data_IF_213362748135
#
_entry.id   IF_213362748135
#
_cell.length_a   1.000
_cell.length_b   1.000
_cell.length_c   1.000
_cell.angle_alpha   90.00
_cell.angle_beta   90.00
_cell.angle_gamma   90.00
#
_symmetry.space_group_name_H-M   'P 1'
#
loop_
_entity.id
_entity.type
_entity.pdbx_description
1 polymer ?
#
# COMPACT_ATOMS: atom_id res chain seq x y z
N UNK A 1 24.93 -11.86 -30.77
CA UNK A 1 23.30 -10.95 -29.75
C UNK A 1 22.23 -11.32 -30.46
N UNK A 2 21.23 -11.78 -29.90
CA UNK A 2 19.98 -12.00 -30.45
C UNK A 2 19.02 -11.13 -30.72
N UNK A 3 19.32 -9.67 -30.98
CA UNK A 3 18.92 -8.64 -30.51
C UNK A 3 17.34 -8.31 -30.91
N UNK A 4 16.38 -9.81 -30.50
CA UNK A 4 14.52 -9.85 -30.42
C UNK A 4 13.87 -9.83 -29.23
N UNK A 5 13.36 -9.30 -28.88
CA UNK A 5 12.11 -9.30 -28.11
C UNK A 5 11.74 -10.51 -28.38
N UNK A 6 11.87 -11.44 -26.87
CA UNK A 6 11.62 -12.45 -26.84
C UNK A 6 10.04 -12.71 -26.72
N UNK A 7 9.32 -13.40 -28.05
CA UNK A 7 8.02 -13.23 -28.23
C UNK A 7 7.30 -13.81 -26.84
N UNK A 8 7.59 -14.82 -26.14
CA UNK A 8 6.79 -15.95 -25.44
C UNK A 8 6.56 -14.64 -24.35
N UNK A 9 7.86 -14.48 -23.60
CA UNK A 9 8.40 -13.50 -22.21
C UNK A 9 7.04 -12.14 -22.76
N UNK A 10 7.26 -11.28 -24.20
CA UNK A 10 6.15 -10.65 -24.43
C UNK A 10 4.75 -10.87 -24.29
N UNK A 11 4.49 -11.97 -25.04
CA UNK A 11 2.72 -12.32 -24.43
C UNK A 11 3.04 -13.01 -23.29
N UNK A 12 3.18 -13.86 -22.43
CA UNK A 12 3.37 -13.47 -21.05
C UNK A 12 2.81 -12.41 -20.38
N UNK A 13 3.53 -11.38 -20.38
CA UNK A 13 3.48 -9.90 -20.43
C UNK A 13 2.18 -9.37 -20.58
N UNK A 14 1.97 -9.22 -21.66
CA UNK A 14 1.06 -8.82 -22.77
C UNK A 14 -0.62 -9.21 -22.12
N UNK A 15 -0.45 -10.93 -21.57
CA UNK A 15 -1.71 -11.53 -21.61
C UNK A 15 -1.73 -10.82 -19.58
N UNK A 16 -1.13 -10.97 -18.91
CA UNK A 16 -1.13 -10.27 -17.21
C UNK A 16 -1.74 -9.14 -17.60
N UNK A 17 -1.33 -8.47 -18.38
CA UNK A 17 -1.38 -6.96 -18.09
C UNK A 17 -2.72 -6.89 -18.54
N UNK A 18 -3.03 -7.34 -19.71
CA UNK A 18 -4.44 -7.12 -19.81
C UNK A 18 -5.97 -7.70 -18.92
N UNK A 19 -5.20 -9.24 -18.37
CA UNK A 19 -6.06 -9.67 -17.27
C UNK A 19 -6.12 -8.48 -15.76
N UNK A 20 -4.91 -8.13 -15.62
CA UNK A 20 -5.29 -6.99 -14.45
C UNK A 20 -5.74 -5.82 -14.73
N UNK A 21 -5.64 -4.97 -16.36
CA UNK A 21 -6.58 -4.12 -16.46
C UNK A 21 -7.51 -4.49 -16.45
N UNK A 22 -8.28 -5.28 -17.34
CA UNK A 22 -9.65 -5.89 -17.19
C UNK A 22 -10.26 -5.41 -15.97
N UNK A 23 -9.76 -6.93 -15.23
CA UNK A 23 -9.89 -7.06 -13.98
C UNK A 23 -10.32 -5.45 -12.86
N UNK A 24 -9.36 -4.44 -13.47
CA UNK A 24 -8.93 -3.23 -12.79
C UNK A 24 -10.75 -2.17 -13.20
N UNK A 25 -10.91 -2.31 -14.45
CA UNK A 25 -12.25 -1.89 -15.13
C UNK A 25 -13.52 -2.82 -14.67
N UNK A 26 -13.62 -4.05 -14.44
CA UNK A 26 -14.39 -4.76 -13.93
C UNK A 26 -14.60 -4.18 -12.19
N UNK A 27 -13.57 -3.74 -12.02
CA UNK A 27 -13.83 -3.85 -10.13
C UNK A 27 -14.19 -2.63 -9.99
N UNK A 28 -13.96 -1.22 -11.52
CA UNK A 28 -14.94 -0.22 -11.12
C UNK A 28 -16.01 0.05 -10.98
N UNK A 29 -17.24 -1.53 -11.63
CA UNK A 29 -18.54 -1.65 -11.67
C UNK A 29 -18.91 -2.39 -10.10
N UNK A 30 -17.77 -2.85 -9.19
CA UNK A 30 -18.15 -3.59 -8.23
C UNK A 30 -18.71 -2.56 -7.02
N UNK A 31 -19.82 -2.90 -6.42
CA UNK A 31 -20.41 -2.06 -5.25
C UNK A 31 -20.09 -0.95 -5.69
N UNK A 32 -20.88 -0.12 -6.86
CA UNK A 32 -21.31 1.22 -6.86
C UNK A 32 -22.21 1.85 -5.69
N UNK A 33 -21.18 2.01 -4.40
CA UNK A 33 -22.06 2.96 -3.78
C UNK A 33 -21.52 4.60 -4.33
N UNK A 34 -22.33 5.54 -3.82
CA UNK A 34 -21.63 7.04 -4.40
C UNK A 34 -20.49 7.61 -4.00
N UNK A 35 -19.32 7.50 -4.83
CA UNK A 35 -18.15 7.85 -4.78
C UNK A 35 -18.39 9.35 -4.55
N UNK A 36 -19.23 10.03 -4.16
CA UNK A 36 -19.15 11.21 -3.79
C UNK A 36 -19.03 11.41 -1.80
N UNK A 37 -19.15 10.04 -1.33
CA UNK A 37 -18.64 10.43 0.03
C UNK A 37 -16.94 9.72 0.16
N UNK A 38 -15.68 10.49 0.72
CA UNK A 38 -14.32 10.45 0.71
C UNK A 38 -14.30 8.98 1.90
N UNK A 39 -15.17 8.32 2.60
CA UNK A 39 -15.03 7.05 2.97
C UNK A 39 -14.89 6.10 2.13
N UNK A 40 -16.28 6.67 1.18
CA UNK A 40 -16.12 5.35 0.00
C UNK A 40 -15.43 5.50 -1.28
N UNK A 41 -14.56 6.72 -1.46
CA UNK A 41 -13.48 6.55 -2.19
C UNK A 41 -12.49 6.57 -1.85
N UNK A 42 -12.15 6.80 -0.66
CA UNK A 42 -10.78 6.53 0.44
C UNK A 42 -10.50 5.05 0.66
N UNK A 43 -11.80 4.62 1.59
CA UNK A 43 -11.36 3.59 2.21
C UNK A 43 -12.93 2.11 2.19
N UNK A 44 -13.02 2.13 0.74
CA UNK A 44 -13.78 1.02 0.32
C UNK A 44 -15.54 0.69 1.06
N UNK A 45 -15.64 2.00 1.38
CA UNK A 45 -16.71 2.40 2.83
C UNK A 45 -17.06 1.41 4.01
N UNK A 46 -15.42 0.76 4.48
CA UNK A 46 -15.10 -0.38 5.30
C UNK A 46 -15.26 -1.44 5.49
N UNK A 47 -15.99 -1.25 4.34
CA UNK A 47 -16.90 -2.35 4.12
C UNK A 47 -16.37 -4.30 3.39
N UNK A 48 -14.75 -3.79 3.08
CA UNK A 48 -13.91 -4.80 2.44
C UNK A 48 -13.56 -5.91 4.24
N UNK A 49 -13.87 -7.25 3.67
CA UNK A 49 -14.14 -8.13 4.59
C UNK A 49 -12.43 -8.77 4.50
N UNK A 50 -11.86 -9.61 5.86
CA UNK A 50 -10.33 -9.58 5.67
C UNK A 50 -10.21 -10.60 4.72
N UNK A 51 -10.17 -11.33 3.71
CA UNK A 51 -10.08 -11.34 2.23
C UNK A 51 -9.76 -10.16 1.25
N UNK A 52 -10.39 -9.88 1.22
CA UNK A 52 -9.85 -8.56 -0.07
C UNK A 52 -8.85 -7.65 1.24
N UNK A 53 -9.26 -6.86 2.18
CA UNK A 53 -7.81 -6.54 2.85
C UNK A 53 -6.80 -7.61 3.04
N UNK A 54 -6.46 -8.26 3.19
CA UNK A 54 -5.16 -9.43 2.87
C UNK A 54 -4.54 -9.10 1.47
N UNK A 55 -5.46 -9.15 0.50
CA UNK A 55 -4.71 -8.96 -0.94
C UNK A 55 -3.92 -7.80 -1.05
N UNK A 56 -5.40 -6.62 -0.57
CA UNK A 56 -5.08 -5.07 -0.74
C UNK A 56 -3.77 -4.70 0.75
N UNK A 57 -2.95 -5.29 1.71
CA UNK A 57 -2.18 -5.61 2.75
C UNK A 57 -1.22 -6.12 1.59
N UNK A 58 -0.93 -7.33 1.10
CA UNK A 58 -0.19 -8.00 0.05
C UNK A 58 0.58 -7.24 -0.69
N UNK A 59 -0.55 -6.69 -1.38
CA UNK A 59 0.09 -5.87 -2.61
C UNK A 59 0.68 -4.32 -2.27
N UNK A 60 0.13 -3.99 -1.39
CA UNK A 60 0.77 -2.98 -0.63
C UNK A 60 2.14 -2.95 0.07
N UNK A 61 2.90 -4.11 0.46
CA UNK A 61 3.54 -4.10 1.35
C UNK A 61 4.57 -4.60 0.13
N UNK A 62 4.24 -5.83 -0.51
CA UNK A 62 5.05 -6.37 -1.21
C UNK A 62 5.41 -5.89 -2.74
N UNK A 63 6.34 -4.97 -2.56
CA UNK A 63 6.43 -4.37 -3.94
C UNK A 63 7.81 -5.05 -4.91
N UNK A 64 7.63 -4.06 -5.64
CA UNK A 64 8.61 -4.43 -6.91
C UNK A 64 10.41 -4.33 -5.86
N UNK A 65 9.92 -3.49 -4.97
CA UNK A 65 11.52 -3.08 -4.12
C UNK A 65 12.10 -4.66 -3.33
N UNK A 66 10.87 -5.63 -2.87
CA UNK A 66 11.12 -6.98 -2.37
C UNK A 66 11.60 -8.00 -3.02
N UNK A 67 11.28 -7.40 -4.50
CA UNK A 67 11.55 -8.38 -5.52
C UNK A 67 12.89 -8.88 -6.07
N UNK A 68 13.24 -7.23 -6.60
CA UNK A 68 14.69 -6.71 -7.19
C UNK A 68 15.30 -6.00 -6.16
N UNK A 69 14.95 -5.19 -5.44
CA UNK A 69 15.73 -4.30 -4.71
C UNK A 69 17.10 -4.88 -3.69
N UNK A 70 15.81 -6.07 -3.10
CA UNK A 70 16.80 -7.74 -1.89
C UNK A 70 17.69 -8.09 -2.67
N UNK A 71 16.76 -8.88 -3.30
CA UNK A 71 18.10 -9.75 -4.46
C UNK A 71 19.40 -9.09 -4.47
N UNK A 72 19.18 -7.86 -5.09
CA UNK A 72 20.35 -7.44 -5.96
C UNK A 72 21.26 -6.60 -4.61
N UNK A 73 20.56 -6.16 -3.85
CA UNK A 73 21.25 -5.85 -2.41
C UNK A 73 22.26 -6.84 -1.78
N UNK A 74 21.85 -8.48 -1.92
CA UNK A 74 22.08 -9.49 -1.45
C UNK A 74 23.41 -9.93 -2.60
N UNK A 75 23.08 -9.94 -3.75
CA UNK A 75 23.69 -10.07 -4.39
C UNK A 75 25.20 -9.33 -5.04
N UNK A 76 25.21 -7.96 -4.59
CA UNK A 76 25.73 -7.02 -4.35
C UNK A 76 26.83 -7.14 -3.00
N UNK A 77 26.21 -6.92 -1.85
CA UNK A 77 26.46 -6.79 -0.63
C UNK A 77 26.68 -8.06 0.05
N UNK A 78 26.41 -9.02 -0.24
CA UNK A 78 26.66 -10.91 0.39
C UNK A 78 25.44 -10.14 1.74
N UNK A 79 25.77 -10.77 2.83
CA UNK A 79 25.13 -11.17 4.27
C UNK A 79 24.19 -9.64 4.60
N UNK A 80 24.87 -8.47 4.25
CA UNK A 80 24.09 -7.40 5.12
C UNK A 80 22.66 -7.18 4.15
N UNK A 81 22.78 -7.56 3.08
CA UNK A 81 21.33 -7.53 1.87
C UNK A 81 20.64 -8.30 2.96
N UNK A 82 20.67 -9.39 3.68
CA UNK A 82 19.58 -9.85 4.13
C UNK A 82 19.03 -8.76 5.66
N UNK A 83 19.26 -7.75 5.94
CA UNK A 83 18.58 -6.98 6.83
C UNK A 83 17.56 -6.79 6.36
N UNK A 84 16.79 -6.93 5.89
CA UNK A 84 15.60 -6.80 5.25
C UNK A 84 14.58 -7.96 5.87
N UNK A 85 14.87 -9.11 6.10
CA UNK A 85 14.07 -9.93 6.76
C UNK A 85 14.06 -9.55 8.37
N UNK A 86 15.77 -9.78 8.95
CA UNK A 86 15.42 -9.70 10.56
C UNK A 86 14.66 -8.08 10.67
N UNK A 87 14.54 -7.05 9.81
CA UNK A 87 13.65 -5.55 10.31
C UNK A 87 12.62 -5.88 10.09
N UNK A 88 12.27 -6.86 9.07
CA UNK A 88 10.60 -6.83 8.91
C UNK A 88 9.97 -7.84 10.29
N UNK A 89 10.60 -8.89 10.48
CA UNK A 89 10.29 -9.99 11.44
C UNK A 89 9.92 -8.95 12.97
N UNK A 90 10.54 -7.84 13.16
CA UNK A 90 10.97 -6.91 14.36
C UNK A 90 9.90 -6.00 14.13
N UNK A 91 9.94 -5.63 12.84
CA UNK A 91 8.69 -4.21 12.78
C UNK A 91 7.34 -4.25 12.94
N UNK A 92 7.05 -5.71 12.40
CA UNK A 92 5.54 -6.22 12.39
C UNK A 92 4.90 -6.29 13.59
N UNK A 93 5.72 -7.09 14.74
CA UNK A 93 5.13 -6.68 15.98
C UNK A 93 4.79 -5.55 16.61
N UNK A 94 6.03 -4.85 16.39
CA UNK A 94 6.01 -3.18 16.99
C UNK A 94 5.00 -2.94 16.35
N UNK A 95 4.35 -3.03 15.07
CA UNK A 95 3.34 -2.06 14.33
C UNK A 95 2.18 -2.59 15.00
N UNK A 96 1.45 -3.63 15.07
CA UNK A 96 0.95 -4.37 15.63
C UNK A 96 0.44 -4.18 17.21
N UNK A 97 1.16 -3.40 17.76
CA UNK A 97 0.95 -3.00 19.32
C UNK A 97 -0.09 -1.47 18.66
N UNK A 98 0.01 -0.41 18.12
CA UNK A 98 0.00 0.72 18.20
C UNK A 98 -1.69 0.38 17.11
N UNK A 99 -1.44 -0.59 16.01
CA UNK A 99 -2.02 -0.58 14.50
C UNK A 99 -3.59 -0.79 15.01
N UNK A 100 -3.43 -1.57 15.52
CA UNK A 100 -5.37 -2.03 16.56
C UNK A 100 -6.05 -0.77 16.68
N UNK A 101 -5.23 -0.32 18.02
CA UNK A 101 -5.89 1.27 18.80
C UNK A 101 -6.14 2.50 17.60
N UNK A 102 -5.34 2.34 16.54
CA UNK A 102 -5.00 3.20 15.55
C UNK A 102 -6.61 3.35 14.93
N UNK A 103 -6.76 1.96 14.18
CA UNK A 103 -7.77 1.76 13.42
C UNK A 103 -9.03 1.85 14.82
N UNK A 104 -8.91 1.47 15.90
CA UNK A 104 -10.35 1.93 16.45
C UNK A 104 -10.67 3.42 17.02
N UNK A 105 -9.63 4.03 16.76
CA UNK A 105 -9.84 5.44 17.03
C UNK A 105 -10.16 6.29 15.75
N UNK A 106 -9.53 5.86 14.66
CA UNK A 106 -9.74 5.88 13.07
C UNK A 106 -11.43 5.83 12.74
N UNK A 107 -11.76 4.78 13.50
CA UNK A 107 -13.23 4.21 12.93
C UNK A 107 -14.06 4.77 13.75
N UNK A 108 -14.26 4.51 15.03
CA UNK A 108 -14.93 5.68 16.16
C UNK A 108 -15.26 6.96 15.71
N UNK A 109 -13.90 7.83 15.38
CA UNK A 109 -14.15 9.24 15.21
C UNK A 109 -14.31 9.52 13.68
N UNK A 110 -14.70 8.30 12.48
CA UNK A 110 -14.79 8.69 11.34
C UNK A 110 -13.69 9.48 10.88
N UNK A 111 -11.94 9.18 10.85
CA UNK A 111 -10.88 9.65 10.32
C UNK A 111 -10.69 9.19 9.24
N UNK A 112 -10.33 9.25 8.10
CA UNK A 112 -10.36 9.14 7.08
C UNK A 112 -8.44 9.31 6.47
N UNK A 113 -8.06 10.00 6.98
CA UNK A 113 -6.52 10.24 6.92
C UNK A 113 -5.50 10.03 8.31
N UNK A 114 -4.24 9.79 8.06
CA UNK A 114 -3.33 10.16 9.32
C UNK A 114 -3.02 11.63 9.51
N UNK A 115 -3.53 12.53 8.71
CA UNK A 115 -4.09 14.20 9.47
C UNK A 115 -4.89 14.30 9.91
N UNK A 116 -5.83 13.39 9.08
CA UNK A 116 -7.64 13.69 10.20
C UNK A 116 -6.88 13.27 11.95
N UNK A 117 -6.52 12.12 12.26
CA UNK A 117 -5.99 11.50 12.97
C UNK A 117 -5.05 12.49 14.10
N UNK A 118 -4.12 13.19 13.44
CA UNK A 118 -3.58 14.21 14.31
C UNK A 118 -4.16 15.14 14.30
N UNK A 119 -5.23 15.93 13.69
CA UNK A 119 -5.89 17.10 14.22
C UNK A 119 -6.69 16.68 15.43
N UNK A 120 -7.79 15.42 14.91
CA UNK A 120 -8.25 15.40 15.83
C UNK A 120 -7.50 14.80 17.53
N UNK A 121 -6.83 14.39 17.45
CA UNK A 121 -5.85 14.00 18.27
C UNK A 121 -4.96 15.43 19.23
N UNK A 122 -4.52 16.25 18.59
CA UNK A 122 -3.92 16.90 19.01
C UNK A 122 -5.00 18.88 18.76
N UNK A 123 -5.88 18.68 17.95
CA UNK A 123 -6.67 20.06 17.93
C UNK A 123 -5.68 21.37 17.11
N UNK A 124 -4.70 20.57 16.42
CA UNK A 124 -3.79 21.64 15.90
C UNK A 124 -3.66 21.47 14.21
N UNK A 125 -4.36 22.53 13.49
CA UNK A 125 -4.18 22.79 12.45
C UNK A 125 -3.01 22.45 11.60
N UNK A 126 -2.22 23.09 12.22
CA UNK A 126 -0.44 23.84 11.54
C UNK A 126 0.34 21.83 11.57
N UNK A 127 0.00 21.19 12.65
CA UNK A 127 0.53 20.07 12.55
C UNK A 127 -0.02 18.89 12.03
N UNK A 128 -1.09 19.49 11.89
CA UNK A 128 -2.28 18.78 11.17
C UNK A 128 -1.69 18.50 9.18
N UNK A 129 -1.53 19.86 9.20
CA UNK A 129 -1.09 20.51 7.73
C UNK A 129 0.34 19.59 7.65
N UNK A 130 1.25 19.91 8.70
CA UNK A 130 2.76 19.67 8.87
C UNK A 130 2.64 18.18 8.00
N UNK A 131 2.22 17.25 9.22
CA UNK A 131 1.71 15.54 8.62
C UNK A 131 0.90 15.43 7.17
N UNK A 132 0.38 15.75 6.35
CA UNK A 132 -0.40 15.92 5.37
C UNK A 132 0.48 15.81 4.34
N UNK A 133 1.56 17.16 4.12
CA UNK A 133 2.77 17.48 3.30
C UNK A 133 3.86 16.82 3.76
N UNK A 134 4.23 16.00 4.98
CA UNK A 134 5.29 15.44 5.21
C UNK A 134 4.53 13.87 4.42
N UNK A 135 3.75 13.21 4.61
CA UNK A 135 2.86 12.10 3.90
C UNK A 135 2.68 12.44 2.25
N UNK A 136 2.47 13.28 1.80
CA UNK A 136 2.75 13.47 0.63
C UNK A 136 4.27 13.42 0.55
N UNK A 137 5.31 13.77 0.28
CA UNK A 137 6.40 14.00 0.48
C UNK A 137 7.33 12.95 0.28
N UNK A 138 6.80 12.02 1.16
CA UNK A 138 7.25 10.31 1.99
C UNK A 138 6.68 9.39 0.81
N UNK A 139 5.51 9.93 -0.31
CA UNK A 139 4.67 9.04 -1.33
C UNK A 139 5.92 9.40 -2.33
N UNK A 140 6.27 10.71 -2.54
CA UNK A 140 6.96 11.20 -3.87
C UNK A 140 7.94 10.36 -4.42
N UNK A 141 8.73 9.78 -3.84
CA UNK A 141 10.16 9.02 -4.19
C UNK A 141 9.96 7.82 -4.87
N UNK A 142 8.17 7.39 -4.99
CA UNK A 142 8.19 6.24 -5.78
C UNK A 142 7.61 6.17 -7.18
#
# INVERSE_FOLDING_TARGET
MKDGVNGIALAVFIFFFLVVTVMGFLAARWRRSGVESLDEWGLGGRSFGTWVTWFLLGGDLYTAYTFVAVPAAIYAGGAAGFYAVPYTILVYPLIFTFLPRLWSVSHRHGYVTTSDFVRGRFGSKGLSLAVALTGILATMPY
#
